data_IF_668710182992
#
_entry.id   IF_668710182992
#
_cell.length_a   1.000
_cell.length_b   1.000
_cell.length_c   1.000
_cell.angle_alpha   90.00
_cell.angle_beta   90.00
_cell.angle_gamma   90.00
#
_symmetry.space_group_name_H-M   'P 1'
#
loop_
_entity.id
_entity.type
_entity.pdbx_description
1 polymer ?
#
# COMPACT_ATOMS: atom_id res chain seq x y z
N UNK A 1 -16.21 -3.91 -21.09
CA UNK A 1 -15.01 -3.82 -21.13
C UNK A 1 -15.01 -4.53 -19.82
N UNK A 2 -14.05 -5.58 -19.24
CA UNK A 2 -14.09 -6.25 -17.91
C UNK A 2 -13.05 -5.24 -17.07
N UNK A 3 -14.21 -5.23 -15.68
CA UNK A 3 -12.93 -4.29 -14.57
C UNK A 3 -11.72 -4.96 -14.63
N UNK A 4 -11.10 -4.01 -14.22
CA UNK A 4 -9.61 -4.89 -13.91
C UNK A 4 -9.77 -4.88 -12.54
N UNK A 5 -9.18 -6.19 -11.83
CA UNK A 5 -8.98 -6.54 -11.05
C UNK A 5 -7.87 -5.51 -9.70
N UNK A 6 -7.83 -5.03 -8.70
CA UNK A 6 -7.21 -4.66 -8.04
C UNK A 6 -6.55 -4.99 -6.50
N UNK A 7 -5.38 -5.71 -6.11
CA UNK A 7 -5.13 -6.08 -5.16
C UNK A 7 -4.36 -4.89 -4.14
N UNK A 8 -4.96 -4.76 -3.14
CA UNK A 8 -4.36 -3.56 -2.56
C UNK A 8 -3.69 -4.38 -1.25
N UNK A 9 -2.24 -3.99 -0.41
CA UNK A 9 -2.24 -3.96 0.44
C UNK A 9 -2.83 -3.13 2.09
N UNK A 10 -2.59 -3.86 3.17
CA UNK A 10 -3.82 -2.96 4.31
C UNK A 10 -2.63 -2.32 5.06
N UNK A 11 -1.44 -2.94 5.47
CA UNK A 11 -0.29 -2.66 6.55
C UNK A 11 0.09 -1.24 5.74
N UNK A 12 0.23 -0.12 6.44
CA UNK A 12 0.81 1.16 5.90
C UNK A 12 1.10 1.52 4.26
N UNK A 13 -0.06 1.06 3.76
CA UNK A 13 -0.88 1.21 2.37
C UNK A 13 -1.90 1.69 2.32
N UNK A 14 -2.78 1.08 3.09
CA UNK A 14 -4.71 1.77 3.15
C UNK A 14 -4.63 1.97 4.56
N UNK A 15 -3.82 1.77 6.00
CA UNK A 15 -3.99 2.54 7.61
C UNK A 15 -2.66 2.09 7.78
N UNK A 16 -2.08 3.00 8.48
CA UNK A 16 -1.09 2.73 9.60
C UNK A 16 -1.17 1.62 9.91
N UNK A 17 0.64 1.27 10.01
CA UNK A 17 0.86 0.65 10.85
C UNK A 17 1.98 1.04 12.08
N UNK A 18 3.10 1.22 10.97
CA UNK A 18 4.36 1.21 12.19
C UNK A 18 4.43 2.75 12.39
N UNK A 19 3.95 3.64 11.71
CA UNK A 19 3.64 4.79 12.80
C UNK A 19 2.83 4.87 14.29
N UNK A 20 1.83 3.40 14.56
CA UNK A 20 1.37 3.71 15.54
C UNK A 20 2.15 2.68 16.36
N UNK A 21 2.93 1.49 15.64
CA UNK A 21 3.74 0.99 16.73
C UNK A 21 5.23 1.67 17.28
N UNK A 22 5.18 3.55 16.09
CA UNK A 22 6.55 4.23 17.02
C UNK A 22 5.89 4.90 17.86
N UNK A 23 4.18 5.03 17.77
CA UNK A 23 3.69 5.91 18.90
C UNK A 23 3.17 5.41 19.88
N UNK A 24 3.41 3.59 19.95
CA UNK A 24 3.14 3.12 21.16
C UNK A 24 4.67 2.54 22.09
N UNK A 25 5.62 2.43 21.17
CA UNK A 25 6.74 2.52 21.86
C UNK A 25 7.11 3.84 22.22
N UNK A 26 7.21 4.71 21.71
CA UNK A 26 7.12 6.45 22.44
C UNK A 26 6.47 6.19 23.60
N UNK A 27 5.33 6.24 23.63
CA UNK A 27 4.15 5.95 24.70
C UNK A 27 4.75 4.99 26.26
N UNK A 28 5.34 3.61 25.83
CA UNK A 28 5.92 2.56 26.57
C UNK A 28 7.30 3.36 27.31
N UNK A 29 8.60 3.66 26.69
CA UNK A 29 9.53 3.55 26.68
C UNK A 29 9.99 5.22 26.75
N UNK A 30 9.35 6.07 26.74
CA UNK A 30 9.89 7.77 27.42
C UNK A 30 10.99 8.28 26.19
N UNK A 31 11.41 8.30 25.38
CA UNK A 31 12.99 7.71 24.71
C UNK A 31 13.37 9.27 25.05
N UNK A 32 14.42 9.67 25.68
CA UNK A 32 14.79 10.93 25.35
C UNK A 32 14.81 11.63 24.11
N UNK A 33 15.25 10.72 23.33
CA UNK A 33 14.86 10.99 21.48
C UNK A 33 13.74 9.97 21.09
N UNK A 34 12.26 10.56 20.63
CA UNK A 34 11.34 9.87 20.10
C UNK A 34 11.75 9.64 18.80
N UNK A 35 11.32 8.24 18.70
CA UNK A 35 11.50 7.38 17.76
C UNK A 35 10.41 7.67 16.55
N UNK A 36 11.08 7.99 15.20
CA UNK A 36 10.46 8.31 14.22
C UNK A 36 9.90 7.57 12.68
N UNK A 37 9.03 7.15 11.77
CA UNK A 37 8.70 6.89 11.17
C UNK A 37 9.76 6.69 10.06
N UNK A 38 10.79 8.07 9.77
CA UNK A 38 11.24 8.28 8.96
C UNK A 38 13.11 7.56 9.29
N UNK A 39 13.10 7.45 10.40
CA UNK A 39 14.61 5.97 10.85
C UNK A 39 13.93 4.65 10.58
N UNK A 40 12.95 4.37 10.11
CA UNK A 40 12.94 2.70 9.45
C UNK A 40 13.69 3.33 7.81
N UNK A 41 14.60 2.46 7.35
CA UNK A 41 15.37 3.32 6.56
C UNK A 41 15.50 1.61 5.39
N UNK A 42 15.13 0.72 6.17
CA UNK A 42 14.77 -0.83 5.84
C UNK A 42 14.06 -1.83 6.64
N UNK A 43 13.38 -2.53 5.30
CA UNK A 43 12.22 -3.23 5.58
C UNK A 43 12.79 -4.48 7.16
N UNK A 44 13.74 -4.68 7.07
CA UNK A 44 14.25 -5.50 8.49
C UNK A 44 14.14 -4.58 9.73
N UNK A 45 14.06 -3.42 9.62
CA UNK A 45 14.31 -2.42 10.87
C UNK A 45 15.45 -2.79 11.71
N UNK A 46 16.11 -2.73 11.65
CA UNK A 46 17.49 -3.14 12.31
C UNK A 46 17.71 -2.32 13.55
N UNK A 47 17.60 -0.96 13.46
CA UNK A 47 18.04 0.29 13.79
C UNK A 47 17.55 0.53 15.03
N UNK A 48 17.37 1.76 15.48
CA UNK A 48 16.93 2.03 17.15
C UNK A 48 15.08 1.61 17.38
N UNK A 49 14.67 1.64 15.87
CA UNK A 49 13.58 1.64 15.75
C UNK A 49 13.06 0.30 15.84
N UNK A 50 13.88 -0.45 16.07
CA UNK A 50 13.65 -2.05 16.04
C UNK A 50 12.76 -2.71 16.71
N UNK A 51 13.06 -1.62 18.31
CA UNK A 51 11.80 -2.27 19.38
C UNK A 51 10.37 -1.79 18.95
N UNK A 52 9.79 -1.18 18.03
CA UNK A 52 8.39 -1.24 17.38
C UNK A 52 7.71 -2.79 16.99
N UNK A 53 9.22 -3.87 16.68
CA UNK A 53 8.41 -4.72 16.54
C UNK A 53 7.79 -5.53 17.50
N UNK A 54 7.90 -5.49 19.04
CA UNK A 54 7.25 -5.98 20.17
C UNK A 54 5.67 -6.09 19.63
N UNK A 55 5.08 -4.73 19.38
CA UNK A 55 3.83 -4.23 19.57
C UNK A 55 3.31 -4.79 18.21
N UNK A 56 3.79 -5.34 17.01
CA UNK A 56 3.41 -6.14 16.10
C UNK A 56 2.30 -7.02 16.33
N UNK A 57 2.33 -7.81 17.11
CA UNK A 57 1.25 -8.74 17.59
C UNK A 57 0.64 -8.07 18.97
N UNK A 58 0.52 -7.05 18.85
CA UNK A 58 -0.68 -6.53 20.14
C UNK A 58 -1.69 -5.75 19.26
N UNK A 59 -3.14 -6.84 20.10
CA UNK A 59 -4.43 -6.72 20.00
C UNK A 59 -4.55 -4.80 19.41
N UNK A 60 -3.93 -3.85 20.68
CA UNK A 60 -3.93 -2.42 20.72
C UNK A 60 -3.33 -2.02 19.35
N UNK A 61 -2.27 -2.33 18.66
CA UNK A 61 -2.01 -1.77 17.18
C UNK A 61 -2.95 -1.68 16.23
N UNK A 62 -3.60 -3.19 16.14
CA UNK A 62 -5.15 -3.89 15.61
C UNK A 62 -6.18 -2.47 16.02
N UNK A 63 -6.77 -2.15 16.94
CA UNK A 63 -7.78 -1.12 17.20
C UNK A 63 -7.56 0.06 16.75
N UNK A 64 -6.04 0.59 16.85
CA UNK A 64 -5.30 1.98 16.58
C UNK A 64 -5.73 2.13 15.13
N UNK A 65 -5.27 1.15 14.24
CA UNK A 65 -5.49 1.46 12.88
C UNK A 65 -6.82 1.82 12.21
N UNK A 66 -6.64 2.72 11.90
CA UNK A 66 -8.02 3.27 11.09
C UNK A 66 -7.13 3.84 9.71
N UNK A 67 -8.16 4.09 8.56
CA UNK A 67 -7.83 4.72 6.96
C UNK A 67 -8.09 5.94 7.61
N UNK A 68 -6.68 6.79 6.94
CA UNK A 68 -7.56 8.37 7.03
C UNK A 68 -8.59 8.46 5.66
N UNK A 69 -9.22 9.59 5.75
CA UNK A 69 -10.30 9.82 4.82
C UNK A 69 -10.20 10.43 3.59
N UNK A 70 -9.10 10.47 3.25
CA UNK A 70 -8.34 10.40 2.12
C UNK A 70 -8.07 9.08 1.40
N UNK A 71 -7.52 8.08 2.04
CA UNK A 71 -7.39 6.78 1.89
C UNK A 71 -8.74 5.98 1.34
N UNK A 72 -9.69 6.04 2.38
CA UNK A 72 -10.81 5.59 2.22
C UNK A 72 -11.88 6.00 0.69
N UNK A 73 -11.54 7.70 0.82
CA UNK A 73 -11.92 8.51 -0.54
C UNK A 73 -11.64 7.67 -1.99
N UNK A 74 -10.10 7.33 -1.84
CA UNK A 74 -9.55 6.77 -2.89
C UNK A 74 -9.89 5.37 -3.48
N UNK A 75 -9.81 4.72 -1.86
CA UNK A 75 -10.26 3.63 -2.60
C UNK A 75 -11.52 3.25 -3.09
N UNK A 76 -12.42 4.43 -2.22
CA UNK A 76 -13.87 4.40 -2.82
C UNK A 76 -14.15 4.78 -4.36
N UNK A 77 -13.10 5.43 -4.57
CA UNK A 77 -13.16 5.73 -6.07
C UNK A 77 -12.82 4.77 -6.95
N UNK A 78 -11.94 3.83 -6.38
CA UNK A 78 -11.10 2.87 -7.07
C UNK A 78 -12.10 1.50 -7.39
N UNK A 79 -13.43 1.44 -6.35
CA UNK A 79 -14.85 0.78 -6.05
C UNK A 79 -15.37 0.83 -7.40
N UNK A 80 -15.78 1.99 -7.87
CA UNK A 80 -16.75 2.32 -8.84
C UNK A 80 -16.02 2.40 -10.20
N UNK A 81 -15.05 2.05 -10.42
CA UNK A 81 -13.87 1.60 -11.91
C UNK A 81 -13.41 0.16 -11.96
N UNK A 82 -12.72 -0.55 -11.01
CA UNK A 82 -12.33 -1.95 -10.54
C UNK A 82 -12.87 -2.52 -9.46
N UNK A 83 -12.22 -4.06 -9.58
CA UNK A 83 -12.84 -4.85 -8.34
C UNK A 83 -11.64 -5.11 -7.65
N UNK A 84 -11.81 -4.42 -6.76
CA UNK A 84 -10.81 -4.27 -5.56
C UNK A 84 -10.77 -5.42 -4.46
N UNK A 85 -9.64 -5.94 -4.50
CA UNK A 85 -9.25 -6.66 -3.39
C UNK A 85 -8.53 -6.12 -2.11
N UNK A 86 -8.57 -6.49 -0.80
CA UNK A 86 -7.43 -6.39 0.08
C UNK A 86 -6.92 -7.64 0.20
N UNK A 87 -5.28 -7.28 -0.28
CA UNK A 87 -4.60 -8.75 0.66
C UNK A 87 -3.59 -8.33 0.87
N UNK A 88 -3.80 -9.31 2.11
CA UNK A 88 -2.51 -8.22 3.61
C UNK A 88 -2.20 -9.62 4.27
N UNK A 89 -1.01 -9.74 4.24
CA UNK A 89 -0.25 -10.76 5.19
C UNK A 89 -0.41 -10.30 6.94
N UNK A 90 -1.08 -11.26 7.71
CA UNK A 90 -1.31 -11.02 8.95
C UNK A 90 -1.02 -12.05 9.51
N UNK A 91 -0.65 -12.07 10.51
CA UNK A 91 -0.50 -13.64 11.88
C UNK A 91 -2.16 -14.27 11.92
N UNK A 92 -2.24 -15.63 11.78
CA UNK A 92 -3.21 -16.30 11.75
C UNK A 92 -4.32 -16.07 12.99
N UNK A 93 -3.30 -15.28 13.99
CA UNK A 93 -4.14 -14.83 15.18
C UNK A 93 -4.99 -13.98 15.53
N UNK A 94 -5.09 -12.81 14.32
CA UNK A 94 -5.09 -11.75 14.02
C UNK A 94 -6.34 -11.50 12.77
N UNK A 95 -6.50 -13.00 11.89
CA UNK A 95 -7.43 -12.51 10.74
C UNK A 95 -8.18 -12.59 10.80
N UNK A 96 -9.32 -12.89 11.89
CA UNK A 96 -10.62 -12.49 12.27
C UNK A 96 -10.65 -10.53 12.47
N UNK A 97 -9.89 -10.50 13.38
CA UNK A 97 -9.86 -9.15 13.50
C UNK A 97 -9.35 -7.87 12.48
N UNK A 98 -8.31 -8.38 11.55
CA UNK A 98 -8.19 -7.71 10.31
C UNK A 98 -9.64 -7.96 9.26
N UNK A 99 -10.31 -9.41 8.97
CA UNK A 99 -11.25 -9.32 8.49
C UNK A 99 -12.33 -8.10 8.55
N UNK A 100 -12.35 -8.25 10.35
CA UNK A 100 -13.45 -7.29 10.95
C UNK A 100 -13.00 -5.80 10.83
N UNK A 101 -12.00 -5.15 10.71
CA UNK A 101 -11.58 -3.71 10.60
C UNK A 101 -11.58 -3.52 9.11
N UNK A 102 -11.22 -4.76 8.15
CA UNK A 102 -11.86 -3.97 6.14
C UNK A 102 -13.66 -4.01 6.59
N UNK A 103 -13.92 -4.76 6.78
CA UNK A 103 -15.25 -4.76 6.53
C UNK A 103 -15.85 -3.36 7.38
N UNK A 104 -15.42 -3.06 8.79
CA UNK A 104 -15.60 -2.09 9.03
C UNK A 104 -15.64 -0.93 8.60
N UNK A 105 -14.14 -0.83 7.67
CA UNK A 105 -13.92 0.90 7.19
C UNK A 105 -14.59 0.55 5.53
N UNK A 106 -14.79 -0.31 5.16
CA UNK A 106 -15.50 -0.13 3.68
C UNK A 106 -16.59 -1.32 3.76
N UNK A 107 -17.45 -1.26 4.40
CA UNK A 107 -18.88 -1.90 4.43
C UNK A 107 -19.52 -2.19 3.00
N UNK A 108 -19.07 -1.60 2.22
CA UNK A 108 -19.44 -2.05 0.43
C UNK A 108 -18.42 -2.94 -0.06
N UNK A 109 -17.44 -3.45 0.79
CA UNK A 109 -16.97 -4.15 -0.45
C UNK A 109 -16.85 -5.64 0.21
N UNK A 110 -17.46 -6.15 -0.78
CA UNK A 110 -17.62 -7.85 -0.85
C UNK A 110 -17.00 -8.91 0.26
N UNK A 111 -17.26 -9.54 0.62
CA UNK A 111 -16.29 -10.17 1.77
C UNK A 111 -15.62 -11.31 1.36
N UNK A 112 -15.90 -11.54 -0.18
CA UNK A 112 -14.81 -12.20 -1.08
C UNK A 112 -13.52 -11.80 -1.25
N UNK A 113 -13.51 -10.29 -1.60
CA UNK A 113 -12.51 -9.81 -1.79
C UNK A 113 -11.63 -9.26 -0.72
N UNK A 114 -11.53 -10.01 0.54
CA UNK A 114 -10.53 -10.36 1.78
C UNK A 114 -9.82 -11.31 1.64
N UNK A 115 -8.89 -11.43 1.00
CA UNK A 115 -7.59 -11.98 1.24
C UNK A 115 -6.40 -11.84 2.11
N UNK A 116 -6.63 -12.95 3.35
CA UNK A 116 -5.56 -13.03 4.23
C UNK A 116 -4.43 -14.01 4.29
N UNK A 117 -3.52 -13.60 4.80
CA UNK A 117 -2.09 -14.23 3.75
C UNK A 117 -0.87 -14.13 3.37
N UNK A 118 0.10 -14.70 3.79
CA UNK A 118 1.17 -13.96 3.27
C UNK A 118 1.98 -14.10 1.68
N UNK A 119 1.08 -15.17 0.97
CA UNK A 119 1.56 -16.13 -0.28
C UNK A 119 1.01 -15.00 -1.28
N UNK A 120 0.88 -13.76 -1.27
CA UNK A 120 0.61 -12.55 -2.21
C UNK A 120 1.33 -12.79 -3.92
N UNK A 121 2.26 -14.04 -3.58
CA UNK A 121 2.66 -14.17 -5.11
C UNK A 121 2.01 -15.06 -5.92
N UNK A 122 1.53 -15.76 -5.42
CA UNK A 122 -0.06 -17.15 -5.24
C UNK A 122 -1.45 -16.61 -5.95
N UNK A 123 -1.64 -14.82 -6.08
CA UNK A 123 -2.35 -14.69 -6.27
C UNK A 123 -2.72 -13.70 -7.58
N UNK A 124 -3.36 -13.52 -8.32
CA UNK A 124 -2.77 -12.45 -9.24
C UNK A 124 -4.41 -11.58 -10.11
N UNK A 125 -3.89 -10.33 -9.71
CA UNK A 125 -4.19 -9.19 -10.45
C UNK A 125 -3.78 -8.60 -11.50
N UNK A 126 -4.35 -7.62 -12.21
CA UNK A 126 -3.94 -6.59 -13.13
C UNK A 126 -3.40 -5.77 -13.01
N UNK A 127 -3.59 -5.24 -11.45
CA UNK A 127 -2.86 -4.04 -10.59
C UNK A 127 -2.55 -4.29 -9.20
N UNK A 128 -1.69 -4.24 -8.75
CA UNK A 128 -1.04 -4.79 -6.91
C UNK A 128 -0.40 -3.24 -6.50
N UNK A 129 -0.91 -2.87 -5.25
CA UNK A 129 -0.49 -1.79 -4.51
C UNK A 129 0.11 -2.71 -3.38
N UNK A 130 1.58 -2.54 -3.38
CA UNK A 130 2.29 -3.04 -1.81
C UNK A 130 3.31 -2.13 -1.52
N UNK A 131 3.76 -1.72 -0.23
CA UNK A 131 5.09 -0.86 0.11
C UNK A 131 6.35 -1.83 0.50
N UNK A 132 5.97 -3.45 0.47
CA UNK A 132 6.64 -4.04 0.73
C UNK A 132 8.04 -4.89 -1.04
N UNK A 133 8.90 -4.40 -0.87
CA UNK A 133 9.70 -4.28 -2.43
C UNK A 133 9.49 -5.97 -2.58
N UNK A 134 9.74 -6.64 -1.97
CA UNK A 134 9.50 -8.12 -2.33
C UNK A 134 8.65 -8.38 -2.62
N UNK A 135 7.45 -8.17 -2.11
CA UNK A 135 6.05 -8.54 -2.56
C UNK A 135 5.83 -8.02 -4.22
N UNK A 136 5.85 -6.47 -4.49
CA UNK A 136 6.37 -6.15 -6.04
C UNK A 136 7.04 -6.61 -6.87
N UNK A 137 7.97 -7.32 -6.43
CA UNK A 137 9.03 -7.98 -7.13
C UNK A 137 8.54 -9.06 -7.81
N UNK A 138 8.40 -10.29 -6.20
CA UNK A 138 7.41 -11.44 -7.12
C UNK A 138 5.78 -11.53 -7.47
N UNK A 139 5.45 -10.35 -7.69
CA UNK A 139 4.20 -10.14 -8.07
C UNK A 139 4.06 -10.49 -9.31
N UNK A 140 2.93 -11.49 -9.90
CA UNK A 140 2.40 -11.73 -11.18
C UNK A 140 1.65 -10.40 -12.14
N UNK A 141 1.12 -9.52 -10.69
CA UNK A 141 0.78 -8.41 -11.60
C UNK A 141 0.98 -7.67 -13.05
N UNK A 142 0.01 -7.36 -13.74
CA UNK A 142 0.53 -6.60 -14.85
C UNK A 142 0.97 -5.11 -14.47
N UNK A 143 0.53 -4.25 -13.63
CA UNK A 143 1.46 -3.55 -12.99
C UNK A 143 1.53 -3.55 -11.57
N UNK A 144 2.92 -3.91 -11.18
CA UNK A 144 2.93 -4.07 -9.59
C UNK A 144 3.26 -2.63 -9.15
N UNK A 145 2.77 -1.96 -8.67
CA UNK A 145 2.65 -0.53 -7.83
C UNK A 145 3.33 -0.54 -6.66
N UNK A 146 4.92 0.19 -5.94
CA UNK A 146 5.14 0.36 -5.14
C UNK A 146 4.40 1.43 -4.26
N UNK A 147 3.72 1.77 -3.27
CA UNK A 147 3.80 2.75 -2.62
C UNK A 147 4.98 2.88 -1.62
N UNK A 148 5.67 4.30 -2.06
CA UNK A 148 6.52 4.69 -1.66
C UNK A 148 6.36 5.18 0.39
N UNK A 149 7.32 4.27 1.24
CA UNK A 149 7.60 4.98 2.34
C UNK A 149 9.13 4.77 2.40
N UNK A 150 9.72 4.97 3.71
CA UNK A 150 10.71 5.40 4.36
C UNK A 150 11.93 4.33 3.73
N UNK A 151 11.60 2.53 4.34
CA UNK A 151 12.16 1.72 3.85
C UNK A 151 12.04 1.16 2.49
N UNK A 152 11.10 1.63 1.76
CA UNK A 152 11.66 1.83 -0.13
C UNK A 152 12.07 2.86 -0.86
N UNK A 153 12.46 3.84 0.17
CA UNK A 153 13.18 5.14 -0.27
C UNK A 153 14.28 5.03 -1.49
N UNK A 154 14.89 4.22 -1.31
CA UNK A 154 16.26 3.98 -1.82
C UNK A 154 15.76 3.26 -3.32
N UNK A 155 14.81 2.54 -3.28
CA UNK A 155 14.65 1.84 -4.72
C UNK A 155 13.92 2.06 -5.70
N UNK A 156 14.73 2.57 -6.90
CA UNK A 156 14.12 2.74 -7.92
C UNK A 156 14.37 1.84 -9.53
N UNK A 157 13.16 2.65 -10.16
CA UNK A 157 13.05 1.61 -11.53
C UNK A 157 11.57 0.15 -11.64
N UNK A 158 11.21 0.89 -10.29
CA UNK A 158 9.97 0.17 -10.12
C UNK A 158 8.28 1.24 -10.01
N UNK A 159 7.77 1.54 -11.10
CA UNK A 159 6.14 2.17 -10.91
C UNK A 159 5.95 2.38 -9.37
N UNK A 160 5.39 3.84 -9.14
CA UNK A 160 5.40 3.68 -7.36
C UNK A 160 4.59 4.98 -7.75
N UNK A 161 3.80 5.10 -6.40
CA UNK A 161 3.39 6.15 -5.63
C UNK A 161 3.57 6.58 -4.51
N UNK A 162 3.33 8.02 -4.28
CA UNK A 162 3.44 8.30 -2.38
C UNK A 162 2.34 8.37 -1.99
N UNK A 163 1.03 8.58 -2.56
CA UNK A 163 -0.43 8.39 -2.23
C UNK A 163 -1.36 8.26 -2.86
N UNK A 164 -2.55 7.76 -2.47
CA UNK A 164 -3.63 7.00 -2.75
C UNK A 164 -4.42 7.61 -3.69
N UNK A 165 -4.16 9.29 -3.97
CA UNK A 165 -4.69 10.11 -4.74
C UNK A 165 -3.74 9.82 -6.10
N UNK A 166 -2.41 9.74 -5.67
CA UNK A 166 -1.55 8.94 -7.12
C UNK A 166 -1.63 8.29 -7.37
N UNK A 167 -2.21 7.28 -6.97
CA UNK A 167 -2.41 5.76 -6.72
C UNK A 167 -3.91 5.37 -8.17
N UNK A 168 -5.00 6.30 -7.46
CA UNK A 168 -6.39 6.63 -8.46
C UNK A 168 -5.80 7.44 -9.03
N UNK A 169 -5.06 7.85 -9.67
CA UNK A 169 -4.42 8.89 -11.10
C UNK A 169 -3.57 7.37 -11.97
N UNK A 170 -3.42 6.89 -11.42
CA UNK A 170 -2.45 6.36 -12.14
C UNK A 170 -3.34 5.08 -12.52
N UNK A 171 -4.22 4.46 -11.91
CA UNK A 171 -5.20 3.42 -12.42
C UNK A 171 -5.68 4.05 -13.77
N UNK A 172 -6.62 4.92 -13.56
CA UNK A 172 -7.23 6.12 -14.46
C UNK A 172 -6.61 5.83 -15.73
N UNK A 173 -5.29 6.19 -15.75
CA UNK A 173 -3.88 6.06 -17.05
C UNK A 173 -3.89 5.00 -17.32
N UNK A 174 -3.71 3.64 -16.63
CA UNK A 174 -3.80 2.62 -17.00
C UNK A 174 -4.72 2.02 -18.11
N UNK A 175 -5.79 2.29 -16.93
CA UNK A 175 -7.14 2.00 -17.46
C UNK A 175 -7.48 2.76 -19.30
N UNK A 176 -7.02 3.90 -19.46
CA UNK A 176 -7.43 4.86 -20.60
C UNK A 176 -6.37 4.21 -21.84
N UNK A 177 -4.98 3.92 -21.41
CA UNK A 177 -3.81 3.02 -21.93
C UNK A 177 -5.04 1.96 -22.61
N UNK A 178 -5.47 1.16 -22.10
CA UNK A 178 -5.56 0.01 -22.35
C UNK A 178 -7.00 -0.11 -23.07
N UNK A 179 -7.58 0.99 -23.13
CA UNK A 179 -9.16 1.54 -24.43
C UNK A 179 -8.17 2.11 -25.53
N UNK A 180 -7.58 2.49 -25.37
CA UNK A 180 -6.57 3.51 -27.24
C UNK A 180 -6.03 2.35 -27.49
N UNK A 181 -5.16 1.48 -27.54
CA UNK A 181 -4.46 0.58 -28.28
C UNK A 181 -4.50 -1.55 -28.09
N UNK A 182 -4.65 -1.38 -28.70
CA UNK A 182 -4.72 -3.23 -28.97
C UNK A 182 -3.41 -3.87 -28.54
N UNK A 183 -2.56 -3.11 -28.27
CA UNK A 183 -1.17 -3.50 -27.84
C UNK A 183 -0.99 -3.57 -26.31
N UNK A 184 -0.06 -4.71 -25.55
CA UNK A 184 -0.15 -4.70 -24.46
C UNK A 184 0.88 -3.41 -23.84
N UNK A 185 0.72 -2.88 -23.31
CA UNK A 185 1.25 -1.63 -22.32
C UNK A 185 2.46 -2.30 -21.49
N UNK A 186 3.62 -2.03 -21.91
CA UNK A 186 4.86 -2.45 -20.44
C UNK A 186 4.83 -1.29 -19.23
N UNK A 187 5.22 -1.86 -18.90
CA UNK A 187 5.14 -0.77 -17.54
C UNK A 187 6.36 0.45 -17.47
N UNK A 188 7.43 -0.06 -18.04
CA UNK A 188 7.73 1.59 -18.89
C UNK A 188 7.31 2.42 -19.95
N UNK A 189 6.54 2.18 -20.35
CA UNK A 189 5.65 3.02 -20.96
C UNK A 189 4.68 3.98 -20.78
N UNK A 190 3.93 3.14 -19.03
CA UNK A 190 3.24 4.03 -18.03
C UNK A 190 4.01 4.44 -17.22
N UNK A 191 5.55 4.41 -17.10
CA UNK A 191 6.70 5.14 -16.05
C UNK A 191 6.23 6.69 -16.88
N UNK A 192 6.85 6.74 -18.23
CA UNK A 192 6.78 7.69 -19.30
C UNK A 192 5.49 8.30 -19.18
N UNK A 193 4.99 8.16 -19.38
CA UNK A 193 3.60 8.73 -18.92
C UNK A 193 3.39 9.88 -17.94
N UNK A 194 3.52 8.81 -16.68
CA UNK A 194 3.64 9.77 -15.70
C UNK A 194 4.48 10.62 -15.10
N UNK A 195 5.83 10.91 -15.66
CA UNK A 195 6.70 11.29 -15.55
C UNK A 195 6.75 13.09 -16.52
N UNK A 196 5.61 12.73 -17.44
CA UNK A 196 5.29 13.78 -18.59
C UNK A 196 4.44 14.76 -17.84
N UNK A 197 3.87 14.57 -16.39
CA UNK A 197 2.46 15.14 -15.80
C UNK A 197 3.08 15.40 -14.89
N UNK A 198 4.50 15.10 -14.13
CA UNK A 198 4.89 15.76 -13.02
C UNK A 198 4.93 17.30 -13.23
N UNK A 199 4.46 17.77 -12.63
CA UNK A 199 4.64 19.50 -12.27
C UNK A 199 5.96 19.97 -12.48
N UNK A 200 6.86 20.31 -13.61
CA UNK A 200 8.51 21.20 -12.95
C UNK A 200 8.23 21.94 -11.64
N UNK A 201 9.55 21.07 -10.67
CA UNK A 201 9.30 21.88 -9.10
C UNK A 201 10.73 22.88 -10.21
N UNK A 202 10.28 24.14 -9.98
CA UNK A 202 11.11 24.89 -10.59
C UNK A 202 12.44 24.99 -9.12
N UNK A 203 13.33 24.27 -9.32
CA UNK A 203 14.18 24.95 -8.29
C UNK A 203 14.59 26.15 -8.25
N UNK A 204 13.92 27.09 -7.29
CA UNK A 204 14.44 28.44 -6.67
C UNK A 204 15.58 27.83 -5.87
N UNK A 205 17.17 28.72 -6.02
CA UNK A 205 17.98 28.72 -5.75
C UNK A 205 17.89 29.38 -4.37
#
# INVERSE_FOLDING_TARGET
MLRPSIGIDWDDVTAPFNSIAIRMANEKYHPAEPYRLEEITSWANEGRTSVIKEFYNDPELYSRQIPTEETKRGIRRLMQIADVFFITAVSPHFMGVRAEQIMTQFPELPPENIILGSAKDRVHFDIVLDDAIHNILDSKAEYPVLMRKPWNAKMTGLLSVNTMAEFVSLVRQIMKASTSKPEKITAPAVLALVSEQAPTRAILC
#
